data_IF_943769261154
#
_entry.id   IF_943769261154
#
_cell.length_a   1.000
_cell.length_b   1.000
_cell.length_c   1.000
_cell.angle_alpha   90.00
_cell.angle_beta   90.00
_cell.angle_gamma   90.00
#
_symmetry.space_group_name_H-M   'P 1'
#
loop_
_entity.id
_entity.type
_entity.pdbx_description
1 polymer ?
#
# COMPACT_ATOMS: atom_id res chain seq x y z
N UNK A 1 -12.38 -3.92 -5.08
CA UNK A 1 -13.20 -3.91 -7.06
C UNK A 1 -11.94 -3.48 -7.09
N UNK A 2 -10.81 -4.54 -7.15
CA UNK A 2 -9.56 -3.68 -8.00
C UNK A 2 -9.53 -3.96 -9.55
N UNK A 3 -9.62 -2.22 -9.36
CA UNK A 3 -9.70 -1.87 -11.16
C UNK A 3 -8.67 -2.37 -11.92
N UNK A 4 -8.07 -3.12 -12.23
CA UNK A 4 -6.92 -3.89 -13.41
C UNK A 4 -7.36 -3.02 -14.12
N UNK A 5 -7.00 -1.62 -14.46
CA UNK A 5 -6.45 -1.01 -15.67
C UNK A 5 -5.50 -1.85 -16.45
N UNK A 6 -6.49 -2.51 -17.39
CA UNK A 6 -6.03 -3.59 -18.39
C UNK A 6 -4.91 -3.12 -19.61
N UNK A 7 -3.76 -3.05 -18.72
CA UNK A 7 -2.10 -3.14 -19.25
C UNK A 7 -2.14 -3.61 -20.33
N UNK A 8 -1.87 -3.41 -21.63
CA UNK A 8 -1.89 -3.92 -23.02
C UNK A 8 -0.57 -4.50 -22.76
N UNK A 9 -0.24 -5.66 -22.52
CA UNK A 9 1.07 -6.19 -22.92
C UNK A 9 1.26 -7.13 -23.90
N UNK A 10 1.83 -6.19 -24.54
CA UNK A 10 1.97 -6.51 -26.46
C UNK A 10 3.11 -6.56 -26.58
N UNK A 11 4.48 -5.66 -25.99
CA UNK A 11 5.79 -5.85 -26.51
C UNK A 11 6.78 -7.45 -26.90
N UNK A 12 6.26 -8.11 -26.15
CA UNK A 12 7.02 -9.55 -25.63
C UNK A 12 6.12 -10.49 -26.98
N UNK A 13 4.83 -10.55 -27.39
CA UNK A 13 4.56 -11.18 -28.28
C UNK A 13 5.09 -10.67 -29.80
N UNK A 14 4.83 -9.17 -29.88
CA UNK A 14 5.46 -8.70 -30.82
C UNK A 14 7.13 -9.09 -31.54
N UNK A 15 7.37 -9.55 -30.30
CA UNK A 15 9.06 -9.19 -30.26
C UNK A 15 9.30 -10.96 -30.73
N UNK A 16 8.19 -12.08 -30.12
CA UNK A 16 8.24 -13.57 -30.36
C UNK A 16 7.55 -13.51 -31.97
N UNK A 17 7.15 -12.36 -32.89
CA UNK A 17 6.24 -12.43 -34.24
C UNK A 17 7.42 -11.97 -34.92
N UNK A 18 8.46 -11.23 -34.57
CA UNK A 18 9.18 -10.68 -35.54
C UNK A 18 10.72 -11.61 -35.33
N UNK A 19 10.79 -11.97 -34.34
CA UNK A 19 12.04 -13.58 -34.54
C UNK A 19 11.52 -14.60 -35.54
N UNK A 20 9.51 -15.16 -35.11
CA UNK A 20 9.71 -15.88 -36.43
C UNK A 20 9.82 -15.74 -37.74
N UNK A 21 9.01 -14.31 -38.02
CA UNK A 21 8.94 -13.81 -39.56
C UNK A 21 10.37 -14.13 -39.70
N UNK A 22 11.29 -12.78 -39.01
CA UNK A 22 13.07 -13.09 -39.41
C UNK A 22 13.91 -14.45 -39.40
N UNK A 23 13.25 -15.47 -38.88
CA UNK A 23 14.09 -17.04 -38.88
C UNK A 23 13.14 -17.59 -40.30
N UNK A 24 11.84 -16.82 -40.71
CA UNK A 24 11.38 -17.26 -41.58
C UNK A 24 12.21 -17.07 -42.84
N UNK A 25 12.30 -16.03 -43.29
CA UNK A 25 12.62 -15.09 -44.61
C UNK A 25 14.43 -15.49 -44.47
N UNK A 26 14.85 -15.64 -43.47
CA UNK A 26 16.50 -16.11 -43.74
C UNK A 26 16.70 -17.57 -43.97
N UNK A 27 15.74 -18.27 -43.49
CA UNK A 27 15.62 -19.56 -44.33
C UNK A 27 15.38 -19.81 -45.74
N UNK A 28 13.84 -19.25 -46.04
CA UNK A 28 13.43 -19.17 -47.27
C UNK A 28 13.93 -18.58 -48.16
N UNK A 29 14.60 -17.24 -47.96
CA UNK A 29 15.53 -16.62 -48.84
C UNK A 29 16.64 -17.19 -48.97
N UNK A 30 17.84 -18.01 -48.43
CA UNK A 30 18.82 -18.41 -48.16
C UNK A 30 18.99 -19.94 -48.72
N UNK A 31 17.92 -20.45 -48.84
CA UNK A 31 17.84 -22.14 -49.36
C UNK A 31 16.81 -22.42 -49.65
N UNK A 32 16.47 -21.53 -50.91
CA UNK A 32 15.65 -21.84 -52.38
C UNK A 32 16.49 -23.01 -52.89
N UNK A 33 15.20 -23.47 -54.08
CA UNK A 33 15.11 -24.88 -54.30
C UNK A 33 16.11 -24.86 -55.27
N UNK A 34 16.13 -23.55 -55.99
CA UNK A 34 17.42 -22.59 -57.45
C UNK A 34 18.99 -23.02 -57.46
N UNK A 35 18.90 -22.51 -55.41
CA UNK A 35 20.32 -22.51 -55.05
C UNK A 35 20.78 -24.04 -54.80
N UNK A 36 20.00 -24.65 -54.25
CA UNK A 36 20.45 -25.99 -54.15
C UNK A 36 20.45 -27.23 -55.66
N UNK A 37 19.60 -26.40 -56.72
CA UNK A 37 20.03 -27.20 -57.97
C UNK A 37 21.47 -26.52 -58.33
N UNK A 38 21.83 -25.55 -58.49
CA UNK A 38 22.83 -25.10 -58.71
C UNK A 38 24.02 -25.53 -58.37
N UNK A 39 23.90 -26.11 -56.86
CA UNK A 39 25.13 -26.38 -56.03
C UNK A 39 25.07 -28.15 -56.27
N UNK A 40 24.01 -28.94 -56.59
CA UNK A 40 23.92 -30.30 -56.43
C UNK A 40 23.73 -30.29 -57.97
N UNK A 41 24.25 -30.29 -59.11
CA UNK A 41 23.72 -30.69 -60.56
C UNK A 41 23.86 -31.94 -60.54
N UNK A 42 24.60 -32.48 -60.39
CA UNK A 42 25.06 -34.64 -60.50
C UNK A 42 23.35 -35.04 -60.16
N UNK A 43 22.92 -34.80 -59.19
CA UNK A 43 22.33 -35.28 -58.29
C UNK A 43 20.65 -34.81 -58.78
N UNK A 44 20.86 -33.41 -58.95
CA UNK A 44 19.45 -32.94 -59.62
C UNK A 44 19.09 -32.85 -61.12
N UNK A 45 20.27 -33.72 -61.82
CA UNK A 45 19.65 -34.37 -63.12
C UNK A 45 19.12 -35.31 -63.10
N UNK A 46 19.09 -36.39 -62.57
CA UNK A 46 18.29 -37.36 -61.91
C UNK A 46 16.65 -36.99 -61.72
N UNK A 47 15.94 -37.42 -61.75
CA UNK A 47 14.24 -37.29 -61.43
C UNK A 47 14.53 -37.83 -59.65
N UNK A 48 15.09 -39.05 -59.62
CA UNK A 48 14.84 -39.47 -58.40
C UNK A 48 16.03 -38.94 -57.26
N UNK A 49 16.95 -38.54 -57.75
CA UNK A 49 17.98 -37.41 -57.05
C UNK A 49 17.39 -35.93 -56.31
N UNK A 50 16.80 -35.40 -57.76
CA UNK A 50 16.10 -34.46 -57.63
C UNK A 50 14.97 -34.22 -56.25
N UNK A 51 14.34 -35.80 -56.39
CA UNK A 51 13.02 -35.76 -55.29
C UNK A 51 13.83 -35.58 -53.49
N UNK A 52 14.68 -36.70 -54.02
CA UNK A 52 15.57 -37.07 -52.61
C UNK A 52 16.03 -35.47 -51.86
N UNK A 53 16.43 -35.08 -52.99
CA UNK A 53 17.14 -33.78 -52.35
C UNK A 53 16.02 -32.86 -52.09
N UNK A 54 14.77 -32.93 -52.71
CA UNK A 54 13.57 -31.86 -52.55
C UNK A 54 13.07 -31.81 -50.64
N UNK A 55 13.08 -33.67 -50.46
CA UNK A 55 12.57 -34.49 -49.44
C UNK A 55 13.73 -33.60 -48.36
N UNK A 56 14.96 -33.80 -48.71
CA UNK A 56 16.22 -33.67 -47.54
C UNK A 56 15.87 -32.44 -46.98
N UNK A 57 15.59 -31.15 -48.32
CA UNK A 57 15.77 -30.01 -48.11
C UNK A 57 15.14 -29.66 -47.20
N UNK A 58 13.25 -30.11 -47.51
CA UNK A 58 12.64 -29.74 -46.20
C UNK A 58 12.61 -30.15 -44.92
N UNK A 59 13.24 -31.55 -44.65
CA UNK A 59 13.42 -31.97 -43.43
C UNK A 59 14.60 -30.76 -42.78
N UNK A 60 15.54 -30.63 -43.51
CA UNK A 60 16.67 -29.87 -43.10
C UNK A 60 16.09 -28.30 -42.49
N UNK A 61 15.34 -27.74 -43.30
CA UNK A 61 14.20 -26.57 -43.16
C UNK A 61 13.61 -26.56 -42.01
N UNK A 62 12.93 -27.47 -42.20
CA UNK A 62 11.94 -28.26 -40.65
C UNK A 62 12.88 -28.41 -39.33
N UNK A 63 13.67 -29.11 -39.37
CA UNK A 63 14.75 -29.03 -38.46
C UNK A 63 14.94 -27.67 -37.84
N UNK A 64 15.75 -27.03 -38.34
CA UNK A 64 16.37 -25.39 -38.34
C UNK A 64 14.96 -24.60 -38.14
N UNK A 65 14.30 -24.48 -38.79
CA UNK A 65 13.32 -23.91 -37.82
C UNK A 65 13.07 -23.76 -36.71
N UNK A 66 12.51 -25.37 -36.91
CA UNK A 66 11.91 -25.61 -35.25
C UNK A 66 13.07 -25.43 -34.28
N UNK A 67 14.23 -26.44 -34.56
CA UNK A 67 15.48 -26.02 -33.53
C UNK A 67 15.92 -23.92 -32.84
N UNK A 68 15.78 -23.36 -34.22
CA UNK A 68 16.04 -21.86 -33.73
C UNK A 68 15.29 -21.20 -33.13
N UNK A 69 13.69 -21.48 -33.51
CA UNK A 69 12.15 -20.86 -32.62
C UNK A 69 13.18 -21.84 -31.17
N UNK A 70 13.06 -23.32 -30.79
CA UNK A 70 13.15 -23.45 -29.48
C UNK A 70 14.26 -22.95 -28.50
N UNK A 71 15.49 -22.45 -28.98
CA UNK A 71 16.71 -21.54 -28.68
C UNK A 71 15.93 -20.09 -28.38
N UNK A 72 15.61 -19.84 -29.49
CA UNK A 72 15.12 -18.61 -29.45
C UNK A 72 13.87 -18.12 -27.94
N UNK A 73 12.99 -19.30 -27.40
CA UNK A 73 12.26 -19.07 -26.47
C UNK A 73 13.31 -19.59 -25.51
N UNK A 74 14.14 -20.30 -25.13
CA UNK A 74 15.06 -20.57 -24.18
C UNK A 74 15.72 -19.26 -23.49
N UNK A 75 16.29 -18.48 -25.10
CA UNK A 75 16.66 -17.21 -24.23
C UNK A 75 15.64 -16.28 -23.84
N UNK A 76 14.91 -16.36 -24.67
CA UNK A 76 13.91 -15.30 -23.92
C UNK A 76 13.22 -15.62 -22.19
N UNK A 77 13.42 -17.05 -21.72
CA UNK A 77 13.19 -17.20 -20.53
C UNK A 77 13.89 -17.14 -19.84
N UNK A 78 15.48 -17.70 -20.32
CA UNK A 78 16.71 -17.52 -19.56
C UNK A 78 17.15 -15.49 -18.84
N UNK A 79 16.69 -14.98 -20.28
CA UNK A 79 16.61 -13.42 -19.69
C UNK A 79 15.49 -12.56 -19.18
N UNK A 80 14.27 -13.66 -18.37
CA UNK A 80 13.63 -12.94 -18.21
C UNK A 80 12.77 -12.06 -19.31
N UNK A 81 12.64 -11.88 -20.02
CA UNK A 81 12.67 -11.15 -21.17
C UNK A 81 11.36 -10.56 -21.52
N UNK A 82 10.04 -11.99 -20.81
CA UNK A 82 8.72 -11.80 -20.84
C UNK A 82 8.24 -10.65 -19.41
N UNK A 83 8.76 -10.74 -18.68
CA UNK A 83 8.61 -9.89 -17.76
C UNK A 83 9.18 -8.84 -17.74
N UNK A 84 10.02 -8.48 -18.19
CA UNK A 84 10.95 -7.32 -18.01
C UNK A 84 10.03 -5.78 -19.52
N UNK A 85 9.33 -6.88 -20.42
CA UNK A 85 8.80 -6.46 -21.94
C UNK A 85 7.35 -6.19 -21.04
N UNK A 86 6.80 -6.82 -20.20
CA UNK A 86 5.52 -6.69 -19.42
C UNK A 86 6.05 -5.17 -18.69
N UNK A 87 6.59 -5.68 -17.73
CA UNK A 87 7.05 -4.11 -16.66
C UNK A 87 7.20 -2.71 -17.75
N UNK A 88 8.02 -3.03 -18.65
CA UNK A 88 8.38 -1.99 -19.33
C UNK A 88 7.19 -1.29 -20.08
N UNK A 89 6.29 -1.92 -20.79
CA UNK A 89 4.81 -2.13 -21.23
C UNK A 89 3.71 -1.23 -19.82
N UNK A 90 3.82 -1.54 -18.38
CA UNK A 90 3.42 -1.44 -17.29
C UNK A 90 3.84 0.53 -17.13
N UNK A 91 4.98 0.68 -16.70
CA UNK A 91 5.82 1.91 -16.91
C UNK A 91 5.57 2.31 -17.81
N UNK A 92 5.86 2.45 -18.94
CA UNK A 92 4.83 3.21 -20.46
C UNK A 92 3.50 3.88 -20.42
N UNK A 93 2.81 2.85 -19.80
CA UNK A 93 1.14 3.72 -19.90
C UNK A 93 1.33 4.40 -18.62
N UNK A 94 1.69 3.84 -17.42
CA UNK A 94 1.81 4.87 -16.63
C UNK A 94 2.16 6.06 -16.78
N UNK A 95 3.50 6.30 -17.40
CA UNK A 95 3.88 7.36 -17.81
C UNK A 95 2.97 8.07 -18.66
N UNK A 96 2.76 7.58 -19.61
CA UNK A 96 1.56 8.16 -20.82
C UNK A 96 0.38 9.20 -20.01
N UNK A 97 -0.43 8.19 -19.04
CA UNK A 97 -1.82 8.23 -18.59
C UNK A 97 -1.13 9.84 -17.59
N UNK A 98 0.26 9.66 -16.52
CA UNK A 98 0.59 10.89 -16.04
C UNK A 98 0.74 11.84 -17.37
N UNK A 99 1.05 11.93 -18.25
CA UNK A 99 1.63 13.11 -19.60
C UNK A 99 0.35 13.72 -19.24
N UNK A 100 -0.79 12.82 -19.87
CA UNK A 100 -2.25 12.99 -20.15
C UNK A 100 -3.14 13.96 -18.65
N UNK A 101 -2.90 13.51 -17.87
CA UNK A 101 -3.34 14.17 -16.27
C UNK A 101 -3.12 15.44 -16.56
N UNK A 102 -1.52 15.61 -16.77
CA UNK A 102 -0.75 16.86 -16.34
C UNK A 102 -1.17 17.71 -17.66
N UNK A 103 -1.50 17.34 -19.06
CA UNK A 103 -1.91 18.31 -19.91
C UNK A 103 -3.33 18.75 -20.08
N UNK A 104 -4.43 17.96 -18.89
CA UNK A 104 -5.66 18.33 -18.90
C UNK A 104 -5.64 19.28 -18.04
N UNK A 105 -5.09 19.26 -16.27
CA UNK A 105 -4.77 20.27 -15.76
C UNK A 105 -4.46 21.69 -16.20
N UNK A 106 -3.42 22.06 -17.30
CA UNK A 106 -2.77 22.83 -17.90
C UNK A 106 -3.99 23.61 -18.85
N UNK A 107 -4.77 22.96 -18.89
CA UNK A 107 -5.90 23.76 -20.15
C UNK A 107 -6.78 24.75 -19.32
N UNK A 108 -7.12 24.77 -17.88
CA UNK A 108 -8.14 25.52 -17.28
C UNK A 108 -7.54 26.42 -16.48
N UNK A 109 -6.26 27.37 -16.87
CA UNK A 109 -6.01 28.29 -16.22
C UNK A 109 -5.45 29.81 -16.75
N UNK A 110 -6.05 29.69 -17.62
CA UNK A 110 -6.16 31.29 -18.70
C UNK A 110 -7.38 32.18 -18.35
N UNK A 111 -7.76 32.67 -16.97
CA UNK A 111 -8.48 33.65 -16.65
C UNK A 111 -8.61 34.29 -15.46
N UNK A 112 -7.78 35.44 -15.34
CA UNK A 112 -7.66 35.83 -13.81
C UNK A 112 -6.41 36.31 -12.91
N UNK A 113 -6.04 37.33 -12.86
CA UNK A 113 -5.61 37.35 -11.61
C UNK A 113 -3.60 37.90 -11.70
N UNK A 114 -3.35 38.82 -12.25
CA UNK A 114 -2.18 39.74 -11.93
C UNK A 114 -2.89 40.15 -10.35
N UNK A 115 -1.77 39.78 -9.57
CA UNK A 115 -1.10 40.53 -8.58
C UNK A 115 0.32 40.14 -8.00
N UNK A 116 0.87 41.78 -8.05
CA UNK A 116 2.57 41.53 -7.65
C UNK A 116 2.76 40.67 -6.18
N UNK A 117 3.73 39.49 -5.63
CA UNK A 117 4.59 40.90 -5.03
C UNK A 117 6.09 40.11 -5.10
N UNK A 118 6.86 41.02 -4.66
CA UNK A 118 8.61 41.12 -5.13
C UNK A 118 8.94 40.17 -3.58
N UNK A 119 9.81 39.05 -2.85
CA UNK A 119 10.85 38.78 -2.35
C UNK A 119 11.70 37.98 -2.38
N UNK A 120 13.00 38.64 -2.02
CA UNK A 120 14.26 37.50 -2.37
C UNK A 120 13.83 35.84 -1.96
N UNK A 121 14.23 35.22 -2.87
CA UNK A 121 15.04 34.06 -2.58
C UNK A 121 16.05 33.28 -3.83
N UNK A 122 16.98 32.94 -3.38
CA UNK A 122 17.64 32.49 -4.38
C UNK A 122 17.92 30.58 -4.50
N UNK A 123 17.05 30.64 -5.42
CA UNK A 123 17.00 28.90 -5.08
C UNK A 123 15.76 28.68 -6.62
N UNK A 124 17.10 28.85 -7.70
CA UNK A 124 16.48 29.13 -9.43
C UNK A 124 15.39 27.29 -9.20
N UNK A 125 14.18 27.08 -9.18
CA UNK A 125 13.80 26.28 -9.42
C UNK A 125 13.06 26.46 -10.64
N UNK A 126 13.59 25.92 -11.96
CA UNK A 126 12.83 26.11 -12.76
C UNK A 126 11.67 25.59 -12.82
N UNK A 127 10.28 26.18 -12.40
CA UNK A 127 9.00 25.91 -13.00
C UNK A 127 9.01 26.06 -14.65
N UNK A 128 9.82 25.14 -15.80
CA UNK A 128 9.62 25.56 -17.19
C UNK A 128 10.10 24.18 -17.88
N UNK A 129 9.79 22.95 -17.29
CA UNK A 129 10.69 21.65 -18.08
C UNK A 129 9.41 21.11 -18.32
N UNK A 130 8.77 21.20 -19.36
CA UNK A 130 8.10 20.58 -20.01
C UNK A 130 8.61 19.41 -20.41
N UNK A 131 8.48 17.77 -19.67
CA UNK A 131 8.25 17.03 -19.88
C UNK A 131 9.04 16.23 -21.25
N UNK A 132 10.87 16.64 -21.03
CA UNK A 132 12.03 16.17 -21.38
C UNK A 132 12.69 14.83 -20.83
N UNK A 133 12.70 13.63 -22.04
CA UNK A 133 13.24 12.59 -21.06
C UNK A 133 14.20 12.65 -20.24
N UNK A 134 14.26 12.38 -18.86
CA UNK A 134 15.27 12.38 -17.82
C UNK A 134 16.75 11.96 -18.00
N UNK A 135 18.00 12.31 -18.24
CA UNK A 135 18.89 11.34 -18.97
C UNK A 135 19.88 11.49 -17.84
N UNK A 136 19.14 9.74 -17.34
CA UNK A 136 19.67 9.50 -16.04
C UNK A 136 21.82 9.63 -15.82
N UNK A 137 22.23 9.35 -16.85
CA UNK A 137 23.94 9.73 -16.64
C UNK A 137 24.09 11.67 -16.62
N UNK A 138 23.26 12.30 -16.55
CA UNK A 138 23.46 13.84 -16.33
C UNK A 138 23.10 13.89 -15.10
N UNK A 139 22.05 13.27 -14.37
CA UNK A 139 21.70 13.01 -13.08
C UNK A 139 23.18 12.97 -12.02
N UNK A 140 23.30 14.03 -10.87
CA UNK A 140 24.33 13.83 -9.86
C UNK A 140 24.03 12.62 -8.79
N UNK A 141 25.00 11.83 -8.51
CA UNK A 141 24.80 10.55 -7.58
C UNK A 141 23.95 11.51 -6.22
N UNK A 142 24.18 12.42 -6.50
CA UNK A 142 23.36 12.65 -5.19
C UNK A 142 21.80 13.50 -5.28
N UNK A 143 21.13 13.99 -6.46
CA UNK A 143 20.23 13.68 -6.95
C UNK A 143 19.57 12.65 -6.94
N UNK A 144 20.16 11.63 -7.54
CA UNK A 144 19.18 10.41 -7.63
C UNK A 144 18.91 10.06 -5.94
N UNK A 145 19.85 10.32 -5.13
CA UNK A 145 19.75 9.91 -3.63
C UNK A 145 18.80 10.22 -3.15
N UNK A 146 18.84 12.01 -3.33
CA UNK A 146 18.03 12.96 -2.87
C UNK A 146 16.25 12.49 -3.59
N UNK A 147 16.60 12.18 -4.81
CA UNK A 147 14.79 11.94 -5.47
C UNK A 147 14.26 10.50 -4.53
N UNK A 148 15.13 9.83 -4.00
CA UNK A 148 14.57 8.69 -2.82
C UNK A 148 14.39 8.75 -2.12
N UNK A 149 15.79 9.61 -1.27
CA UNK A 149 15.42 10.01 0.01
C UNK A 149 14.22 10.59 0.87
N UNK A 150 13.95 11.71 -0.39
CA UNK A 150 13.13 13.03 -0.09
C UNK A 150 11.75 11.51 0.01
N UNK A 151 11.26 10.74 -0.69
CA UNK A 151 9.97 9.80 -0.96
C UNK A 151 9.81 9.13 0.35
N UNK A 152 10.97 8.69 0.84
CA UNK A 152 10.84 7.76 1.81
C UNK A 152 10.12 8.70 3.36
N UNK A 153 11.37 10.28 3.31
CA UNK A 153 11.33 10.94 3.90
C UNK A 153 9.62 11.58 4.03
N UNK A 154 9.04 11.38 3.45
CA UNK A 154 7.42 11.70 3.27
C UNK A 154 6.44 11.04 4.05
N UNK A 155 7.01 9.44 3.71
CA UNK A 155 6.33 8.43 4.31
C UNK A 155 6.48 8.50 5.66
N UNK A 156 7.77 8.30 6.07
CA UNK A 156 7.74 8.78 7.34
C UNK A 156 7.01 9.83 7.99
N UNK A 157 7.29 10.76 7.31
CA UNK A 157 6.79 12.41 8.02
C UNK A 157 4.92 11.51 8.45
N UNK A 158 4.37 10.88 7.09
CA UNK A 158 2.80 10.91 6.94
C UNK A 158 2.60 10.02 8.29
N UNK A 159 3.78 9.26 8.28
CA UNK A 159 3.56 7.92 9.08
C UNK A 159 3.39 8.87 10.96
N UNK A 160 4.78 9.90 10.81
CA UNK A 160 4.91 10.09 12.43
C UNK A 160 3.33 11.00 12.74
N UNK A 161 3.44 11.94 11.78
CA UNK A 161 2.31 12.38 11.77
C UNK A 161 0.15 11.93 12.36
N UNK A 162 0.22 10.71 11.67
CA UNK A 162 -0.65 9.67 11.94
C UNK A 162 -0.34 9.47 13.60
N UNK A 163 0.87 8.99 14.06
CA UNK A 163 1.12 8.91 15.35
C UNK A 163 0.79 9.87 16.53
N UNK A 164 1.39 11.23 15.80
CA UNK A 164 1.10 12.10 16.83
C UNK A 164 -0.38 12.23 17.01
N UNK A 165 -1.16 12.07 15.49
CA UNK A 165 -2.79 12.95 15.82
C UNK A 165 -3.64 11.58 16.82
N UNK A 166 -3.15 10.43 16.57
CA UNK A 166 -3.71 9.31 17.74
C UNK A 166 -3.17 9.44 18.73
N UNK A 167 -1.90 10.05 19.65
CA UNK A 167 -1.25 9.89 20.33
C UNK A 167 -1.99 11.41 21.20
N UNK A 168 -2.14 12.61 20.47
CA UNK A 168 -3.23 13.52 20.63
C UNK A 168 -4.60 13.56 21.48
N UNK A 169 -5.12 12.50 20.20
CA UNK A 169 -6.44 11.87 20.79
C UNK A 169 -6.76 10.68 21.75
N UNK A 170 -5.61 10.24 21.94
CA UNK A 170 -5.54 9.24 22.99
C UNK A 170 -5.58 9.97 24.81
N UNK A 171 -4.78 10.98 24.67
CA UNK A 171 -4.59 11.96 25.26
C UNK A 171 -5.54 12.34 25.98
N UNK A 172 -6.71 13.02 25.10
CA UNK A 172 -7.89 13.84 25.18
C UNK A 172 -8.89 12.75 25.84
N UNK A 173 -8.72 11.65 24.98
CA UNK A 173 -10.10 10.66 26.02
C UNK A 173 -9.37 10.17 27.11
N UNK A 174 -8.00 10.01 27.33
CA UNK A 174 -7.30 9.86 29.05
C UNK A 174 -7.91 10.77 29.88
N UNK A 175 -7.49 12.20 29.50
CA UNK A 175 -8.06 13.59 30.50
C UNK A 175 -9.35 13.61 30.32
N UNK A 176 -10.49 13.04 29.44
CA UNK A 176 -11.56 12.79 29.67
C UNK A 176 -12.47 12.22 30.97
N UNK A 177 -11.59 10.71 30.69
CA UNK A 177 -11.84 9.91 31.64
C UNK A 177 -11.62 9.79 32.75
N UNK A 178 -10.48 10.78 32.78
CA UNK A 178 -10.03 11.15 34.53
C UNK A 178 -11.06 12.06 35.12
N UNK A 179 -11.41 13.06 34.05
CA UNK A 179 -12.37 13.78 35.16
C UNK A 179 -13.50 13.23 35.35
N UNK A 180 -14.08 12.45 34.72
CA UNK A 180 -15.15 11.75 34.52
C UNK A 180 -14.77 10.85 36.38
N UNK A 181 -13.98 10.40 36.23
CA UNK A 181 -13.75 9.52 37.34
C UNK A 181 -13.50 10.49 38.81
N UNK A 182 -12.85 11.66 38.63
CA UNK A 182 -12.97 12.95 40.09
C UNK A 182 -14.20 13.22 40.22
N UNK A 183 -14.99 12.96 38.97
CA UNK A 183 -16.45 13.85 39.63
C UNK A 183 -17.23 13.11 40.32
N UNK A 184 -17.12 11.57 39.57
CA UNK A 184 -17.62 10.25 40.46
C UNK A 184 -16.80 10.16 41.80
N UNK A 185 -16.14 10.32 42.26
CA UNK A 185 -15.08 9.91 43.58
C UNK A 185 -15.58 11.06 44.24
N UNK A 186 -15.79 12.50 44.03
CA UNK A 186 -16.00 13.52 44.62
C UNK A 186 -17.78 13.22 44.80
N UNK A 187 -18.60 12.75 44.50
CA UNK A 187 -20.09 12.36 44.43
C UNK A 187 -19.95 11.53 45.73
N UNK A 188 -19.44 10.69 45.38
CA UNK A 188 -19.38 9.09 46.12
C UNK A 188 -19.02 10.02 47.81
N UNK A 189 -17.74 10.78 47.37
CA UNK A 189 -17.81 11.44 48.98
C UNK A 189 -18.38 12.29 49.62
N UNK A 190 -19.38 13.12 48.66
CA UNK A 190 -20.44 13.52 48.90
C UNK A 190 -22.02 12.32 49.73
N UNK A 191 -21.70 11.59 49.26
CA UNK A 191 -22.87 10.54 49.95
C UNK A 191 -22.53 9.97 50.84
N UNK A 192 -21.54 9.43 51.04
CA UNK A 192 -20.80 9.34 52.50
C UNK A 192 -20.88 10.15 53.12
N UNK A 193 -20.26 11.88 53.00
CA UNK A 193 -20.47 12.34 54.36
C UNK A 193 -22.27 12.48 54.67
N UNK A 194 -23.23 12.52 54.06
CA UNK A 194 -24.49 12.70 54.23
C UNK A 194 -25.05 11.79 55.13
N UNK A 195 -24.07 10.49 54.82
CA UNK A 195 -24.74 8.91 55.41
C UNK A 195 -24.18 9.55 56.96
N UNK A 196 -23.23 9.57 56.73
CA UNK A 196 -21.51 9.60 58.23
C UNK A 196 -22.61 10.27 59.08
N UNK A 197 -22.54 11.70 58.69
CA UNK A 197 -23.40 12.72 59.99
C UNK A 197 -24.65 12.57 61.02
N UNK A 198 -25.42 11.59 59.91
CA UNK A 198 -26.72 11.34 60.49
C UNK A 198 -26.53 10.18 61.56
N UNK A 199 -25.60 9.22 61.25
CA UNK A 199 -24.97 8.02 62.22
C UNK A 199 -24.38 8.85 63.00
N UNK A 200 -23.26 9.63 62.62
CA UNK A 200 -22.82 10.02 63.89
C UNK A 200 -23.19 10.85 65.37
N UNK A 201 -24.56 11.67 64.44
CA UNK A 201 -25.27 12.03 65.74
C UNK A 201 -26.04 11.17 66.23
N UNK A 202 -26.81 9.83 65.58
CA UNK A 202 -27.41 8.92 66.66
C UNK A 202 -26.61 8.45 67.52
N UNK A 203 -25.21 8.13 67.04
CA UNK A 203 -24.28 7.53 67.76
C UNK A 203 -23.96 8.55 69.23
N UNK A 204 -23.79 9.89 69.04
CA UNK A 204 -23.48 10.83 70.28
C UNK A 204 -24.81 10.79 71.06
N UNK A 205 -25.97 10.74 70.44
CA UNK A 205 -27.62 10.78 71.36
C UNK A 205 -27.49 9.70 72.39
N UNK A 206 -27.00 8.69 71.46
CA UNK A 206 -26.96 7.17 72.44
C UNK A 206 -25.43 7.04 73.68
N UNK A 207 -24.67 7.77 73.15
CA UNK A 207 -23.57 8.03 74.10
C UNK A 207 -24.54 9.21 74.94
N UNK A 208 -25.11 10.00 75.02
CA UNK A 208 -25.50 11.26 76.24
C UNK A 208 -26.59 10.32 76.88
N UNK A 209 -27.31 9.58 76.53
CA UNK A 209 -28.26 9.13 77.22
C UNK A 209 -27.88 7.60 77.87
N UNK A 210 -26.89 7.54 79.23
CA UNK A 210 -26.81 6.13 79.77
C UNK A 210 -27.98 5.66 80.39
N UNK A 211 -28.05 4.28 79.49
CA UNK A 211 -29.07 3.11 79.91
C UNK A 211 -29.19 3.40 81.19
N UNK A 212 -29.88 3.58 82.13
CA UNK A 212 -30.29 3.82 83.73
C UNK A 212 -30.69 2.01 83.69
N UNK A 213 -29.43 1.58 84.09
CA UNK A 213 -29.88 -0.22 84.03
C UNK A 213 -30.40 -0.06 85.51
N UNK A 214 -30.47 0.80 86.16
CA UNK A 214 -30.96 0.71 87.55
C UNK A 214 -32.50 0.76 87.58
N UNK A 215 -33.30 1.70 86.75
CA UNK A 215 -34.22 2.19 86.44
C UNK A 215 -34.80 1.00 85.64
N UNK A 216 -34.23 0.16 85.24
CA UNK A 216 -34.80 -1.04 84.54
C UNK A 216 -35.21 -1.96 85.79
N UNK A 217 -33.81 -2.30 85.83
CA UNK A 217 -34.01 -3.51 87.14
C UNK A 217 -34.85 -3.06 88.21
N UNK A 218 -35.37 -2.22 88.38
CA UNK A 218 -36.72 -1.39 89.21
C UNK A 218 -38.15 -1.91 88.76
N UNK A 219 -37.92 -1.74 87.47
CA UNK A 219 -38.92 -1.71 86.71
C UNK A 219 -39.74 -3.04 86.53
N UNK A 220 -38.34 -3.83 85.87
CA UNK A 220 -38.69 -5.58 86.05
C UNK A 220 -38.50 -6.17 87.87
N UNK A 221 -38.22 -5.79 88.69
CA UNK A 221 -38.61 -6.29 89.98
C UNK A 221 -40.00 -5.82 90.55
N UNK A 222 -40.55 -4.48 90.06
CA UNK A 222 -41.70 -4.11 90.04
C UNK A 222 -42.91 -5.03 89.77
N UNK A 223 -42.56 -5.42 88.27
CA UNK A 223 -43.39 -6.02 87.80
C UNK A 223 -43.26 -7.63 87.96
N UNK A 224 -42.75 -8.24 88.30
CA UNK A 224 -42.16 -9.83 89.13
C UNK A 224 -42.80 -9.21 90.68
N UNK A 225 -42.90 -8.32 91.44
CA UNK A 225 -43.51 -8.47 92.24
C UNK A 225 -45.40 -8.20 92.21
N UNK A 226 -45.49 -7.63 91.43
CA UNK A 226 -47.16 -7.46 90.74
C UNK A 226 -47.77 -8.87 91.05
N UNK A 227 -46.57 -9.61 89.54
CA UNK A 227 -47.30 -10.99 89.19
C UNK A 227 -47.11 -12.17 90.41
N UNK A 228 -46.42 -11.93 91.49
CA UNK A 228 -46.46 -12.69 92.81
C UNK A 228 -47.59 -12.61 93.37
N UNK A 229 -48.05 -11.05 93.54
CA UNK A 229 -49.17 -10.80 94.35
C UNK A 229 -51.08 -11.52 94.39
N UNK A 230 -50.74 -11.83 92.79
CA UNK A 230 -52.00 -12.32 91.71
C UNK A 230 -52.31 -13.57 91.81
N UNK A 231 -51.61 -14.83 92.99
CA UNK A 231 -51.99 -16.05 93.23
C UNK A 231 -52.20 -16.07 94.65
#
# INVERSE_FOLDING_TARGET
>A
MSNSSGVHKMRYERLQTVGKKAVEQVLLRSISKEQIETCYLDIAQSPIGLKSLETGLAQLLKYLYEETIAEFDQIYEENDLRSKLNELDEITQLAEQRREANSAATSNTNTTSSTNTNTNAKGSVKTDSALQPVHLDKLAPSEIIDSVVVTNKEDILNGLETIYDKLATDNDTLAETLSRLRDNASLINYEIQEILVPIQNQANLIKAEPVDIDKIIRISESMQNEMNTTK
#
